data_IF_130116269841
#
_entry.id   IF_130116269841
#
_cell.length_a   1.000
_cell.length_b   1.000
_cell.length_c   1.000
_cell.angle_alpha   90.00
_cell.angle_beta   90.00
_cell.angle_gamma   90.00
#
_symmetry.space_group_name_H-M   'P 1'
#
loop_
_entity.id
_entity.type
_entity.pdbx_description
1 polymer ?
#
# COMPACT_ATOMS: atom_id res chain seq x y z
N UNK A 1 -9.08 -24.35 12.14
CA UNK A 1 -7.99 -24.51 13.06
C UNK A 1 -7.70 -22.69 13.26
N UNK A 2 -8.16 -21.66 12.89
CA UNK A 2 -7.76 -20.39 12.26
C UNK A 2 -8.44 -19.44 14.10
N UNK A 3 -9.41 -20.13 14.84
CA UNK A 3 -10.24 -19.27 15.77
C UNK A 3 -9.80 -19.37 16.95
N UNK A 4 -9.22 -20.66 17.35
CA UNK A 4 -8.55 -20.86 18.80
C UNK A 4 -7.11 -20.18 18.87
N UNK A 5 -6.31 -20.00 17.92
CA UNK A 5 -4.98 -19.56 18.09
C UNK A 5 -5.37 -17.85 18.24
N UNK A 6 -6.16 -17.48 17.51
CA UNK A 6 -6.51 -16.29 17.47
C UNK A 6 -6.90 -15.70 18.78
N UNK A 7 -7.76 -16.59 19.67
CA UNK A 7 -8.42 -16.46 21.22
C UNK A 7 -7.29 -16.97 22.15
N UNK A 8 -6.33 -17.72 22.05
CA UNK A 8 -5.41 -18.23 22.53
C UNK A 8 -3.98 -16.71 22.83
N UNK A 9 -4.48 -15.84 21.78
CA UNK A 9 -3.37 -14.75 21.88
C UNK A 9 -3.84 -13.57 22.59
N UNK A 10 -5.26 -13.11 22.27
CA UNK A 10 -5.68 -12.55 22.95
C UNK A 10 -5.78 -12.25 24.45
N UNK A 11 -6.01 -13.74 24.96
CA UNK A 11 -5.92 -14.14 26.02
C UNK A 11 -4.44 -14.15 26.82
N UNK A 12 -3.39 -14.54 25.80
CA UNK A 12 -1.96 -14.03 26.46
C UNK A 12 -1.37 -12.73 26.41
N UNK A 13 -1.96 -11.47 25.56
CA UNK A 13 -1.92 -10.11 25.32
C UNK A 13 -2.67 -9.89 26.82
N UNK A 14 -3.98 -10.59 27.04
CA UNK A 14 -4.53 -9.53 28.60
C UNK A 14 -3.85 -10.71 29.77
N UNK A 15 -3.39 -11.75 29.61
CA UNK A 15 -2.17 -12.29 30.54
C UNK A 15 -1.18 -11.50 30.61
N UNK A 16 -0.46 -10.48 29.58
CA UNK A 16 1.04 -10.02 29.60
C UNK A 16 2.39 -10.58 29.23
N UNK A 17 1.59 -11.94 28.79
CA UNK A 17 1.98 -12.95 27.78
C UNK A 17 2.68 -12.58 26.75
N UNK A 18 4.60 -12.55 26.29
CA UNK A 18 4.44 -12.29 24.87
C UNK A 18 3.91 -13.64 24.25
N UNK A 19 3.54 -13.15 22.75
CA UNK A 19 2.43 -13.81 21.83
C UNK A 19 4.32 -14.81 21.15
N UNK A 20 3.10 -16.06 20.53
CA UNK A 20 3.87 -17.16 20.42
C UNK A 20 4.73 -16.90 19.26
N UNK A 21 6.03 -16.98 19.39
CA UNK A 21 7.04 -16.66 18.25
C UNK A 21 6.53 -17.30 16.77
N UNK A 22 6.08 -16.46 16.02
CA UNK A 22 5.28 -16.44 14.46
C UNK A 22 6.76 -16.53 13.74
N UNK A 23 6.82 -17.40 12.50
CA UNK A 23 7.81 -16.76 11.16
C UNK A 23 6.95 -15.69 10.01
N UNK A 24 7.36 -15.77 9.23
CA UNK A 24 7.55 -14.50 8.25
C UNK A 24 5.96 -14.58 7.71
N UNK A 25 6.37 -15.97 7.01
CA UNK A 25 4.65 -16.64 6.52
C UNK A 25 3.66 -16.89 7.37
N UNK A 26 3.95 -17.25 8.76
CA UNK A 26 2.75 -17.30 9.58
C UNK A 26 2.61 -15.90 10.29
N UNK A 27 2.91 -15.10 9.81
CA UNK A 27 2.53 -13.45 10.28
C UNK A 27 2.06 -12.70 9.22
N UNK A 28 2.21 -13.05 8.02
CA UNK A 28 1.71 -12.99 7.08
C UNK A 28 0.22 -13.21 6.47
N UNK A 29 -0.40 -14.64 6.83
CA UNK A 29 -0.78 -15.56 6.91
C UNK A 29 -1.92 -14.82 8.17
N UNK A 30 -1.66 -14.54 8.96
CA UNK A 30 -2.56 -13.97 10.14
C UNK A 30 -3.02 -12.56 9.93
N UNK A 31 -2.10 -11.68 9.41
CA UNK A 31 -2.49 -10.19 8.94
C UNK A 31 -3.08 -10.18 8.20
N UNK A 32 -3.16 -10.97 7.24
CA UNK A 32 -4.38 -11.07 5.61
C UNK A 32 -5.44 -11.87 6.20
N UNK A 33 -5.43 -12.78 7.59
CA UNK A 33 -6.51 -13.27 7.45
C UNK A 33 -7.54 -12.29 8.73
N UNK A 34 -6.90 -11.70 9.40
CA UNK A 34 -7.28 -10.74 10.53
C UNK A 34 -8.19 -9.24 9.46
N UNK A 35 -7.26 -8.86 8.68
CA UNK A 35 -7.47 -8.35 7.26
C UNK A 35 -8.92 -8.69 6.70
N UNK A 36 -8.90 -9.92 6.10
CA UNK A 36 -10.25 -10.59 5.23
C UNK A 36 -11.48 -10.65 6.50
N UNK A 37 -11.42 -11.12 7.72
CA UNK A 37 -11.97 -10.60 8.57
C UNK A 37 -13.21 -9.38 9.15
N UNK A 38 -11.91 -7.78 8.58
CA UNK A 38 -12.39 -6.64 8.43
C UNK A 38 -12.99 -6.25 7.37
N UNK A 39 -12.77 -6.49 6.25
CA UNK A 39 -12.72 -5.79 4.72
C UNK A 39 -13.79 -6.99 4.10
N UNK A 40 -13.62 -8.58 4.21
CA UNK A 40 -14.75 -9.46 3.94
C UNK A 40 -13.56 -9.74 2.29
N UNK A 41 -14.03 -9.94 1.80
CA UNK A 41 -13.30 -10.28 0.35
C UNK A 41 -13.23 -12.19 0.03
N UNK A 42 -11.89 -12.19 -0.70
CA UNK A 42 -11.45 -13.77 -0.87
C UNK A 42 -9.91 -13.28 -0.54
N UNK A 43 -9.58 -14.75 0.18
CA UNK A 43 -7.85 -15.19 -0.05
C UNK A 43 -7.49 -15.82 -0.70
N UNK A 44 -5.93 -15.65 -0.85
CA UNK A 44 -5.56 -16.63 -1.77
C UNK A 44 -4.20 -16.88 -1.25
N UNK A 45 -3.43 -17.94 -1.42
CA UNK A 45 -1.87 -18.42 -0.49
C UNK A 45 -1.12 -18.20 -2.18
N UNK A 46 0.09 -17.49 -2.39
CA UNK A 46 1.05 -17.41 -3.31
C UNK A 46 2.46 -17.95 -2.67
N UNK A 47 3.18 -19.01 -3.08
CA UNK A 47 3.86 -19.52 -2.07
C UNK A 47 3.91 -19.10 -0.70
N UNK A 48 4.53 -18.49 -0.39
CA UNK A 48 4.93 -17.70 1.46
C UNK A 48 4.01 -16.76 1.30
N UNK A 49 3.30 -15.84 0.32
CA UNK A 49 2.89 -14.85 0.38
C UNK A 49 1.44 -14.89 0.78
N UNK A 50 0.77 -14.26 0.81
CA UNK A 50 -0.90 -14.44 1.02
C UNK A 50 -1.52 -12.38 1.00
N UNK A 51 -2.46 -13.25 -0.79
CA UNK A 51 -3.08 -12.22 -1.77
C UNK A 51 -4.10 -11.74 -0.61
N UNK A 52 -4.85 -10.73 -0.61
CA UNK A 52 -6.27 -10.75 0.06
C UNK A 52 -7.09 -10.20 -1.41
N UNK A 53 -7.72 -10.16 -2.20
CA UNK A 53 -8.67 -9.05 -3.10
C UNK A 53 -10.23 -9.16 -2.63
N UNK A 54 -10.60 -7.66 -2.75
CA UNK A 54 -11.65 -7.08 -1.48
C UNK A 54 -11.76 -6.00 -2.25
N UNK A 55 -13.04 -5.40 -1.51
CA UNK A 55 -13.91 -3.82 -2.04
C UNK A 55 -13.41 -2.79 -0.73
N UNK A 56 -13.04 -2.51 -1.11
CA UNK A 56 -12.91 -1.20 0.44
C UNK A 56 -13.63 0.57 -0.71
N UNK A 57 -14.57 1.16 0.14
CA UNK A 57 -15.42 2.15 -0.15
C UNK A 57 -15.42 2.07 -1.70
N UNK A 58 -16.27 1.03 -2.18
CA UNK A 58 -16.62 0.55 -3.42
C UNK A 58 -15.64 0.91 -4.33
N UNK A 59 -14.29 0.22 -4.17
CA UNK A 59 -13.36 0.06 -4.87
C UNK A 59 -12.78 -1.26 -5.13
N UNK A 60 -12.43 -1.92 -5.97
CA UNK A 60 -11.82 -3.15 -5.80
C UNK A 60 -10.26 -2.84 -5.70
N UNK A 61 -10.06 -3.80 -4.44
CA UNK A 61 -8.67 -3.50 -3.61
C UNK A 61 -7.94 -5.03 -3.51
N UNK A 62 -6.77 -4.91 -3.70
CA UNK A 62 -5.43 -5.88 -3.71
C UNK A 62 -4.70 -5.55 -2.96
N UNK A 63 -4.28 -6.40 -1.88
CA UNK A 63 -3.66 -6.38 -0.58
C UNK A 63 -2.28 -7.77 -0.61
N UNK A 64 -1.36 -7.60 -1.24
CA UNK A 64 -0.20 -8.54 -1.00
C UNK A 64 0.71 -8.93 0.02
N UNK A 65 0.25 -9.48 1.09
CA UNK A 65 1.14 -9.37 2.66
C UNK A 65 2.26 -10.25 1.92
N UNK A 66 3.71 -9.86 2.04
CA UNK A 66 4.60 -10.51 1.55
C UNK A 66 5.47 -10.54 2.70
N UNK A 67 5.90 -12.19 2.75
CA UNK A 67 6.53 -12.44 4.05
C UNK A 67 7.43 -12.73 4.22
N UNK A 68 8.55 -12.27 3.50
CA UNK A 68 10.07 -12.31 3.33
C UNK A 68 10.74 -10.54 3.74
N UNK A 69 10.41 -9.77 2.57
CA UNK A 69 10.30 -8.50 2.72
C UNK A 69 9.02 -8.28 4.32
N UNK A 70 7.84 -8.63 4.77
CA UNK A 70 7.47 -8.36 6.01
C UNK A 70 6.50 -6.65 5.85
N UNK A 71 6.08 -6.84 4.72
CA UNK A 71 5.20 -5.72 4.10
C UNK A 71 4.15 -6.11 3.30
N UNK A 72 3.12 -5.26 3.14
CA UNK A 72 1.55 -5.37 2.72
C UNK A 72 2.07 -4.20 1.39
N UNK A 73 1.61 -4.93 0.62
CA UNK A 73 1.53 -4.15 -1.03
C UNK A 73 0.29 -3.80 -1.20
N UNK A 74 -0.45 -2.58 -1.35
CA UNK A 74 -1.85 -2.25 -1.45
C UNK A 74 -1.83 -1.60 -3.04
N UNK A 75 -3.03 -2.57 -3.90
CA UNK A 75 -3.20 -2.11 -5.01
C UNK A 75 -4.87 -1.40 -4.98
N UNK A 76 -5.06 -0.70 -5.57
CA UNK A 76 -6.94 0.15 -5.24
C UNK A 76 -7.22 -0.09 -7.08
N UNK A 77 -8.10 0.20 -7.46
CA UNK A 77 -8.48 0.18 -9.30
C UNK A 77 -9.24 1.45 -8.79
N UNK A 78 -8.55 2.25 -9.89
CA UNK A 78 -9.05 3.57 -10.15
C UNK A 78 -10.33 3.43 -11.03
N UNK A 79 -11.22 4.67 -11.53
CA UNK A 79 -11.99 4.78 -12.73
C UNK A 79 -11.37 5.80 -14.04
N UNK A 80 -9.93 5.67 -13.49
CA UNK A 80 -9.16 6.53 -14.88
C UNK A 80 -8.27 5.69 -15.98
N UNK A 81 -8.77 6.33 -17.12
CA UNK A 81 -8.09 5.46 -18.24
C UNK A 81 -6.34 4.82 -18.14
N UNK A 82 -6.06 3.67 -18.81
CA UNK A 82 -4.92 2.72 -18.77
C UNK A 82 -3.73 3.77 -19.27
N UNK A 83 -3.71 4.60 -19.82
CA UNK A 83 -2.88 5.62 -20.86
C UNK A 83 -1.86 6.64 -20.15
N UNK A 84 -2.53 6.92 -18.74
CA UNK A 84 -1.95 7.25 -17.37
C UNK A 84 -0.68 6.24 -16.91
N UNK A 85 0.65 7.16 -16.71
CA UNK A 85 1.20 6.05 -16.13
C UNK A 85 1.83 6.91 -15.56
N UNK A 86 2.52 7.25 -13.88
CA UNK A 86 3.03 7.60 -12.73
C UNK A 86 3.32 7.07 -11.74
N UNK A 87 4.65 7.68 -11.62
CA UNK A 87 5.42 7.39 -10.19
C UNK A 87 5.89 8.04 -9.09
N UNK A 88 5.78 8.26 -7.86
CA UNK A 88 7.23 8.49 -7.18
C UNK A 88 7.08 8.35 -6.24
N UNK A 89 8.58 7.96 -5.69
CA UNK A 89 9.03 7.25 -4.84
C UNK A 89 9.91 8.29 -3.80
N UNK A 90 10.51 7.17 -2.34
CA UNK A 90 11.36 8.24 -1.85
C UNK A 90 12.72 8.08 -1.71
N UNK A 91 13.09 6.48 -2.67
CA UNK A 91 14.02 6.02 -3.14
C UNK A 91 14.28 5.73 -4.52
N UNK A 92 15.08 6.49 -5.26
CA UNK A 92 14.75 6.68 -6.71
C UNK A 92 15.99 5.55 -7.64
N UNK A 93 15.75 4.94 -8.13
CA UNK A 93 16.43 3.54 -8.93
C UNK A 93 17.27 4.02 -10.28
N UNK A 94 15.99 4.83 -10.92
CA UNK A 94 15.89 5.44 -12.18
C UNK A 94 17.44 6.29 -12.89
N UNK A 95 17.79 6.41 -13.44
CA UNK A 95 19.10 7.22 -13.85
C UNK A 95 18.41 8.84 -14.06
N UNK A 96 17.43 8.73 -14.68
CA UNK A 96 16.98 10.40 -13.90
C UNK A 96 15.68 10.30 -13.28
N UNK A 97 15.61 11.76 -12.57
CA UNK A 97 15.08 12.07 -11.60
C UNK A 97 14.38 13.50 -11.24
N UNK A 98 13.50 13.82 -10.88
CA UNK A 98 13.19 15.02 -10.72
C UNK A 98 12.44 14.98 -9.01
N UNK A 99 12.78 16.14 -8.33
CA UNK A 99 12.38 16.46 -6.91
C UNK A 99 11.26 17.26 -7.34
N UNK A 100 9.94 16.38 -6.47
CA UNK A 100 8.40 17.15 -6.53
C UNK A 100 7.64 17.28 -5.26
N UNK A 101 8.65 16.98 -4.21
CA UNK A 101 8.70 17.50 -2.67
C UNK A 101 9.51 17.08 -1.95
N UNK A 102 10.24 17.48 -0.65
CA UNK A 102 11.17 16.96 0.22
C UNK A 102 10.73 15.64 0.52
N UNK A 103 12.15 15.01 -0.22
CA UNK A 103 12.42 13.86 -0.36
C UNK A 103 11.59 12.70 -1.17
N UNK A 104 11.15 13.31 -1.92
CA UNK A 104 10.04 12.56 -2.86
C UNK A 104 10.50 13.16 -4.33
N UNK A 105 10.77 11.75 -4.89
CA UNK A 105 10.76 12.00 -6.47
C UNK A 105 10.38 11.34 -7.69
N UNK A 106 10.21 11.76 -9.17
CA UNK A 106 9.51 11.07 -9.81
C UNK A 106 10.88 10.76 -11.05
N UNK A 107 10.69 9.78 -11.29
CA UNK A 107 11.97 9.17 -12.31
C UNK A 107 11.26 8.67 -13.59
N UNK A 108 12.70 8.61 -13.92
CA UNK A 108 12.22 7.69 -15.57
C UNK A 108 13.32 7.27 -16.40
N UNK A 109 13.49 6.78 -17.43
CA UNK A 109 14.50 6.35 -18.03
C UNK A 109 15.54 7.46 -18.72
N UNK A 110 15.03 8.53 -18.98
CA UNK A 110 15.29 9.84 -19.56
C UNK A 110 14.62 11.03 -19.23
N UNK A 111 15.66 12.37 -18.81
CA UNK A 111 15.10 13.39 -17.74
C UNK A 111 14.22 13.90 -18.58
N UNK A 112 13.34 13.67 -19.75
CA UNK A 112 11.96 14.17 -20.34
C UNK A 112 11.21 13.28 -19.50
N UNK A 113 11.20 12.26 -19.68
CA UNK A 113 9.86 11.09 -18.85
C UNK A 113 9.92 11.56 -17.55
N UNK A 114 10.84 11.86 -16.64
CA UNK A 114 11.06 12.06 -14.85
C UNK A 114 10.12 13.43 -14.83
N UNK A 115 10.38 14.46 -15.80
CA UNK A 115 9.63 15.77 -16.14
C UNK A 115 8.45 15.64 -16.76
N UNK A 116 7.97 14.56 -17.01
CA UNK A 116 6.30 14.37 -17.71
C UNK A 116 5.76 13.65 -16.33
N UNK A 117 6.34 12.87 -15.22
CA UNK A 117 5.85 12.34 -14.21
C UNK A 117 5.91 13.38 -13.23
N UNK A 118 6.74 14.64 -13.04
CA UNK A 118 6.65 15.54 -12.47
C UNK A 118 5.63 16.12 -12.48
N UNK A 119 4.90 17.03 -14.26
CA UNK A 119 3.59 17.52 -14.50
C UNK A 119 2.80 16.49 -14.14
N UNK A 120 2.52 15.46 -14.17
CA UNK A 120 1.32 14.83 -13.60
C UNK A 120 1.14 15.10 -12.06
N UNK A 121 2.46 14.37 -11.45
CA UNK A 121 2.13 15.30 -9.88
C UNK A 121 1.65 16.91 -9.88
N UNK A 122 2.38 17.61 -10.09
CA UNK A 122 1.78 19.06 -10.05
C UNK A 122 -0.26 18.96 -10.65
N UNK A 123 -0.10 18.38 -11.25
CA UNK A 123 -1.74 18.35 -11.70
C UNK A 123 -2.33 17.91 -10.88
N UNK A 124 -2.11 16.81 -9.88
CA UNK A 124 -3.11 16.29 -8.64
C UNK A 124 -3.61 17.50 -7.65
N UNK A 125 -4.55 17.26 -7.12
CA UNK A 125 -5.36 18.27 -6.30
C UNK A 125 -4.37 18.20 -5.12
N UNK A 126 -3.99 19.61 -4.32
CA UNK A 126 -3.34 19.55 -3.24
C UNK A 126 -3.61 18.62 -2.02
N UNK A 127 -4.84 18.48 -2.09
CA UNK A 127 -5.65 17.59 -1.15
C UNK A 127 -4.45 16.11 -1.26
N UNK A 128 -4.65 15.38 -2.40
CA UNK A 128 -4.13 14.57 -2.61
C UNK A 128 -2.88 14.18 -2.62
N UNK A 129 -1.83 14.88 -3.12
CA UNK A 129 -0.69 14.98 -3.54
C UNK A 129 -0.07 15.15 -1.81
N UNK A 130 -0.34 16.08 -0.32
CA UNK A 130 -0.59 15.99 0.59
C UNK A 130 -0.46 14.49 1.44
N UNK A 131 -1.76 13.81 1.24
CA UNK A 131 -2.13 12.65 1.28
C UNK A 131 -1.11 11.43 0.75
N UNK A 132 -0.43 11.73 -0.25
CA UNK A 132 0.95 10.81 -1.22
C UNK A 132 1.64 11.70 -0.46
N UNK A 133 2.07 12.50 -0.45
CA UNK A 133 3.57 12.36 0.93
C UNK A 133 3.76 12.80 2.19
N UNK A 134 2.42 12.29 2.86
CA UNK A 134 2.67 11.54 3.61
C UNK A 134 2.91 10.28 4.45
N UNK A 135 1.80 9.67 3.17
CA UNK A 135 2.08 8.07 3.29
C UNK A 135 4.00 7.56 3.07
N UNK A 136 4.24 8.52 1.45
CA UNK A 136 5.69 8.03 1.62
C UNK A 136 6.39 8.45 2.71
N UNK A 137 6.56 10.20 3.51
CA UNK A 137 7.11 10.08 4.23
C UNK A 137 7.24 9.11 5.58
N UNK A 138 6.00 8.92 5.82
CA UNK A 138 5.97 7.46 7.46
C UNK A 138 6.03 6.35 6.89
N UNK A 139 5.93 5.95 5.67
CA UNK A 139 6.35 4.57 5.47
C UNK A 139 7.57 4.22 5.12
N UNK A 140 8.30 5.10 3.60
CA UNK A 140 9.04 5.04 2.58
C UNK A 140 8.31 4.57 1.58
N UNK A 141 8.98 3.82 0.41
CA UNK A 141 8.76 3.74 -0.86
C UNK A 141 8.27 3.93 -2.24
N UNK A 142 7.71 3.81 -2.58
CA UNK A 142 6.74 3.69 -3.98
C UNK A 142 5.20 3.93 -4.00
N UNK A 143 4.82 5.06 -4.67
CA UNK A 143 3.07 5.01 -5.02
C UNK A 143 3.49 5.10 -6.91
N UNK A 144 2.69 4.41 -7.31
CA UNK A 144 2.69 4.26 -8.63
C UNK A 144 1.23 4.07 -9.49
N UNK A 145 0.90 4.54 -10.76
CA UNK A 145 -0.43 4.74 -11.30
C UNK A 145 -0.36 3.67 -12.81
N UNK A 146 -0.63 2.63 -13.27
CA UNK A 146 -0.25 1.47 -14.20
C UNK A 146 -1.47 0.68 -14.56
N UNK A 147 -2.15 0.48 -15.56
CA UNK A 147 -3.11 -0.30 -16.11
C UNK A 147 -4.16 0.02 -15.05
N UNK A 148 -5.02 1.11 -14.55
CA UNK A 148 -5.66 1.73 -13.82
C UNK A 148 -5.72 1.09 -12.24
N UNK A 149 -4.66 0.65 -11.78
CA UNK A 149 -4.32 0.04 -10.53
C UNK A 149 -3.58 1.21 -9.85
N UNK A 150 -4.03 2.30 -8.56
CA UNK A 150 -3.09 3.04 -8.15
C UNK A 150 -2.44 1.89 -6.97
N UNK A 151 -1.02 1.55 -6.80
CA UNK A 151 -0.05 1.28 -6.45
C UNK A 151 0.43 1.37 -5.29
N UNK A 152 0.36 1.03 -3.63
CA UNK A 152 1.67 1.32 -2.75
C UNK A 152 2.28 0.24 -2.44
N UNK A 153 3.75 0.39 -2.46
CA UNK A 153 4.68 -0.41 -1.88
C UNK A 153 5.60 0.50 -0.97
N UNK A 154 5.46 -0.10 0.16
CA UNK A 154 6.28 0.42 1.30
C UNK A 154 7.63 -0.34 1.60
N UNK A 155 8.62 0.75 2.00
CA UNK A 155 10.16 0.02 2.42
C UNK A 155 9.79 -0.59 3.60
N UNK A 156 9.34 0.19 4.79
CA UNK A 156 8.80 -0.14 6.13
C UNK A 156 8.50 -1.64 5.85
N UNK A 157 8.88 -2.69 6.94
CA UNK A 157 7.89 -3.70 7.50
C UNK A 157 6.54 -3.53 7.95
N UNK A 158 5.54 -3.66 7.25
CA UNK A 158 4.37 -3.27 7.90
C UNK A 158 3.57 -4.39 8.73
N UNK A 159 4.13 -5.52 8.17
CA UNK A 159 3.70 -6.47 9.13
C UNK A 159 4.10 -6.88 10.36
N UNK A 160 5.40 -6.08 10.58
CA UNK A 160 6.01 -6.76 12.13
C UNK A 160 5.14 -5.72 12.84
N UNK A 161 4.58 -4.70 12.81
CA UNK A 161 3.77 -3.71 13.61
C UNK A 161 2.90 -4.51 14.23
N UNK A 162 2.95 -4.62 15.40
CA UNK A 162 1.92 -4.79 16.76
C UNK A 162 0.46 -4.14 16.09
N UNK A 163 0.69 -3.06 15.41
CA UNK A 163 -0.68 -2.48 15.17
C UNK A 163 -0.92 -2.90 13.37
N UNK A 164 -0.07 -3.85 12.83
CA UNK A 164 -0.05 -3.91 11.61
C UNK A 164 -1.22 -3.70 10.45
N UNK A 165 -2.49 -4.25 10.92
CA UNK A 165 -3.74 -4.33 10.11
C UNK A 165 -4.20 -2.94 10.19
N UNK A 166 -3.97 -2.31 11.34
CA UNK A 166 -4.64 -0.35 11.59
C UNK A 166 -3.88 0.72 10.16
N UNK A 167 -2.55 -0.21 10.54
CA UNK A 167 -1.36 0.50 9.61
C UNK A 167 -1.82 0.45 7.83
N UNK A 168 -2.23 -0.79 7.50
CA UNK A 168 -2.44 -0.77 6.67
C UNK A 168 -4.26 -0.92 6.09
N UNK A 169 -4.89 -0.19 7.21
CA UNK A 169 -6.63 0.30 6.84
C UNK A 169 -5.90 1.63 6.80
N UNK A 170 -4.93 2.35 7.06
CA UNK A 170 -4.87 3.88 7.08
C UNK A 170 -3.96 4.10 5.44
N UNK A 171 -3.26 3.22 5.16
CA UNK A 171 -2.68 3.27 4.06
C UNK A 171 -4.21 2.94 2.73
N UNK A 172 -4.80 2.38 3.06
CA UNK A 172 -6.18 2.06 2.06
C UNK A 172 -6.99 3.33 2.09
N UNK A 173 -7.15 4.05 3.45
CA UNK A 173 -8.49 5.30 3.29
C UNK A 173 -7.25 6.35 2.64
N UNK A 174 -5.86 6.21 2.57
CA UNK A 174 -4.52 7.09 2.39
C UNK A 174 -5.39 7.01 0.89
N UNK A 175 -4.80 6.04 0.06
CA UNK A 175 -5.20 5.25 -1.07
C UNK A 175 -6.75 6.01 -1.63
N UNK A 176 -7.24 5.90 -0.95
CA UNK A 176 -8.87 6.17 -1.63
C UNK A 176 -8.57 7.94 -1.76
N UNK A 177 -8.36 8.53 -0.81
CA UNK A 177 -8.47 10.38 -1.06
C UNK A 177 -7.06 10.38 -2.40
N UNK A 178 -6.17 9.63 -2.76
CA UNK A 178 -5.36 9.59 -3.95
C UNK A 178 -6.06 9.54 -4.99
N UNK A 179 -6.87 8.26 -4.81
CA UNK A 179 -8.07 8.03 -6.32
C UNK A 179 -8.76 8.81 -6.31
N UNK A 180 -9.34 9.65 -5.91
CA UNK A 180 -10.09 10.53 -5.44
C UNK A 180 -9.47 11.85 -6.38
N UNK A 181 -8.78 12.12 -5.74
CA UNK A 181 -7.90 13.16 -6.32
C UNK A 181 -7.47 13.44 -7.63
N UNK A 182 -7.08 11.94 -8.09
CA UNK A 182 -6.42 11.59 -9.35
C UNK A 182 -7.74 11.29 -10.20
N UNK A 183 -9.10 11.37 -9.82
CA UNK A 183 -9.97 11.20 -11.42
C UNK A 183 -10.30 12.31 -11.32
N UNK A 184 -10.55 13.65 -10.43
CA UNK A 184 -10.69 14.89 -10.22
C UNK A 184 -9.56 15.54 -11.10
N UNK A 185 -8.45 15.04 -11.22
CA UNK A 185 -7.51 15.75 -11.47
C UNK A 185 -7.47 15.22 -13.02
N UNK A 186 -7.86 14.39 -13.30
CA UNK A 186 -6.89 13.25 -14.61
C UNK A 186 -8.29 12.89 -14.92
N UNK A 187 -8.91 12.39 -14.61
CA UNK A 187 -10.60 12.12 -14.98
C UNK A 187 -11.59 12.34 -15.82
N UNK A 188 -10.97 13.67 -16.76
CA UNK A 188 -11.87 14.63 -17.79
C UNK A 188 -12.13 14.14 -19.18
#
# INVERSE_FOLDING_TARGET
MGIFRTLYRELRDIAGLKPPPENETQLAERVCGELKGDLGGKREKQGDNYLLSSTYDGREVKILCEAESGRAIVAMMTGIEAEIAFAVTTTPEERAQVQVASGIFTEGAQQRAAEQQAELWKALPTGARGVASQILKSFGGRIFFEDGALNFIPEKATLQDKSARYTIKMQLQSLVKICVGMEEGWGG
#
